data_IF_156694242532
#
_entry.id   IF_156694242532
#
_cell.length_a   1.000
_cell.length_b   1.000
_cell.length_c   1.000
_cell.angle_alpha   90.00
_cell.angle_beta   90.00
_cell.angle_gamma   90.00
#
_symmetry.space_group_name_H-M   'P 1'
#
loop_
_entity.id
_entity.type
_entity.pdbx_description
1 polymer ?
#
# COMPACT_ATOMS: atom_id res chain seq x y z
N UNK A 1 14.86 22.63 9.68
CA UNK A 1 14.70 21.88 8.45
C UNK A 1 14.01 22.10 7.25
N UNK A 2 15.14 21.75 6.48
CA UNK A 2 14.29 22.65 5.24
C UNK A 2 13.17 21.18 4.36
N UNK A 3 12.23 21.54 4.25
CA UNK A 3 10.79 20.72 3.34
C UNK A 3 11.51 19.64 2.70
N UNK A 4 10.88 18.50 3.08
CA UNK A 4 11.14 17.50 2.61
C UNK A 4 10.96 17.62 0.46
N UNK A 5 11.59 17.18 -0.05
CA UNK A 5 11.69 17.23 -1.42
C UNK A 5 11.44 15.91 -1.87
N UNK A 6 9.94 16.18 -2.54
CA UNK A 6 9.51 14.71 -3.21
C UNK A 6 10.50 14.52 -4.87
N UNK A 7 11.01 13.34 -4.97
CA UNK A 7 11.52 13.10 -6.33
C UNK A 7 10.67 13.53 -7.50
N UNK A 8 11.38 14.12 -8.55
CA UNK A 8 10.91 14.54 -10.03
C UNK A 8 9.58 13.30 -10.34
N UNK A 9 10.15 11.59 -10.14
CA UNK A 9 9.81 10.67 -10.44
C UNK A 9 9.72 9.43 -9.53
N UNK A 10 8.94 8.66 -9.46
CA UNK A 10 8.89 7.79 -8.46
C UNK A 10 8.51 6.00 -9.30
N UNK A 11 8.80 5.29 -9.55
CA UNK A 11 8.25 4.19 -10.38
C UNK A 11 7.23 3.65 -9.69
N UNK A 12 6.14 3.11 -9.98
CA UNK A 12 5.12 2.86 -9.51
C UNK A 12 4.18 3.63 -8.48
N UNK A 13 4.45 4.66 -8.43
CA UNK A 13 3.57 5.72 -7.91
C UNK A 13 3.32 7.06 -8.61
N UNK A 14 1.57 7.29 -9.04
CA UNK A 14 1.65 8.56 -9.31
C UNK A 14 1.53 9.45 -8.47
N UNK A 15 2.58 10.13 -8.62
CA UNK A 15 3.48 11.70 -7.61
C UNK A 15 1.56 12.72 -7.25
N UNK A 16 1.62 12.58 -8.54
CA UNK A 16 0.57 14.20 -9.28
C UNK A 16 -0.83 13.55 -8.52
N UNK A 17 -1.36 12.08 -8.57
CA UNK A 17 -2.57 11.81 -7.87
C UNK A 17 -2.74 11.66 -6.14
N UNK A 18 -1.21 11.09 -5.62
CA UNK A 18 -1.03 11.10 -4.31
C UNK A 18 -1.13 12.15 -3.65
N UNK A 19 -0.78 13.38 -4.15
CA UNK A 19 -0.07 14.59 -3.90
C UNK A 19 -1.71 15.36 -3.60
N UNK A 20 -2.27 15.22 -4.44
CA UNK A 20 -3.81 15.82 -4.92
C UNK A 20 -4.47 15.60 -3.70
N UNK A 21 -4.79 14.01 -3.19
CA UNK A 21 -5.65 13.38 -2.29
C UNK A 21 -4.34 13.78 -0.83
N UNK A 22 -3.80 14.48 -1.03
CA UNK A 22 -3.16 14.58 0.12
C UNK A 22 -3.53 16.58 0.11
N UNK A 23 -4.15 17.12 -0.29
CA UNK A 23 -4.35 18.65 -0.22
C UNK A 23 -3.31 19.28 -1.00
N UNK A 24 -2.41 18.88 -1.67
CA UNK A 24 -1.19 19.58 -2.28
C UNK A 24 -0.23 19.84 -1.24
N UNK A 25 -0.24 18.62 -0.11
CA UNK A 25 0.65 19.06 1.06
C UNK A 25 1.86 18.00 0.81
N UNK A 26 2.92 18.57 0.54
CA UNK A 26 4.15 17.49 0.01
C UNK A 26 5.18 16.87 1.25
N UNK A 27 4.60 18.05 2.45
CA UNK A 27 5.40 17.58 3.79
C UNK A 27 4.26 16.03 3.80
N UNK A 28 3.24 15.88 3.97
CA UNK A 28 2.70 15.33 4.53
C UNK A 28 2.02 13.81 3.89
N UNK A 29 2.69 14.25 2.15
CA UNK A 29 2.97 13.03 1.55
C UNK A 29 4.27 12.28 1.25
N UNK A 30 5.52 12.95 1.55
CA UNK A 30 6.47 12.25 1.78
C UNK A 30 6.67 11.43 2.92
N UNK A 31 6.04 11.87 4.27
CA UNK A 31 5.60 11.12 5.84
C UNK A 31 4.78 9.87 4.92
N UNK A 32 3.71 10.00 4.16
CA UNK A 32 2.92 8.74 4.24
C UNK A 32 3.75 8.31 2.97
N UNK A 33 4.85 8.45 2.34
CA UNK A 33 5.73 7.36 1.39
C UNK A 33 6.60 6.46 2.27
N UNK A 34 7.17 7.34 3.30
CA UNK A 34 7.96 7.02 4.08
C UNK A 34 7.31 5.79 4.49
N UNK A 35 6.14 6.44 5.71
CA UNK A 35 5.34 5.53 6.84
C UNK A 35 4.92 3.82 5.58
N UNK A 36 4.53 4.29 4.61
CA UNK A 36 4.11 3.33 3.86
C UNK A 36 5.32 1.93 3.40
N UNK A 37 6.48 2.69 3.19
CA UNK A 37 7.59 1.93 3.16
C UNK A 37 8.02 1.12 3.63
N UNK A 38 7.94 1.72 5.13
CA UNK A 38 8.45 1.23 6.52
C UNK A 38 7.32 0.08 6.83
N UNK A 39 6.00 0.37 6.62
CA UNK A 39 5.00 -0.69 7.04
C UNK A 39 4.70 -1.90 6.65
N UNK A 40 5.23 -1.46 4.92
CA UNK A 40 4.97 -2.60 4.03
C UNK A 40 5.92 -3.66 3.07
N UNK A 41 7.18 -3.00 3.54
CA UNK A 41 8.32 -3.78 3.29
C UNK A 41 8.32 -4.93 3.27
N UNK A 42 8.20 -5.70 4.09
CA UNK A 42 7.84 -7.22 4.59
C UNK A 42 6.50 -7.74 4.20
N UNK A 43 5.63 -6.79 3.59
CA UNK A 43 4.32 -7.20 3.44
C UNK A 43 4.19 -8.57 2.07
N UNK A 44 5.02 -8.71 1.16
CA UNK A 44 4.76 -10.52 0.89
C UNK A 44 5.31 -11.08 1.17
N UNK A 45 6.53 -11.25 2.37
CA UNK A 45 6.74 -12.29 3.47
C UNK A 45 5.76 -12.49 4.16
N UNK A 46 4.96 -11.42 5.17
CA UNK A 46 4.01 -11.73 5.94
C UNK A 46 2.43 -12.16 5.34
N UNK A 47 2.07 -11.70 4.34
CA UNK A 47 1.37 -12.66 3.39
C UNK A 47 1.55 -13.68 3.06
N UNK A 48 2.52 -14.21 2.54
CA UNK A 48 3.18 -15.44 2.04
C UNK A 48 2.53 -16.58 3.23
N UNK A 49 3.46 -16.03 4.67
CA UNK A 49 3.34 -16.72 6.03
C UNK A 49 1.85 -17.05 6.60
N UNK A 50 1.09 -16.04 6.00
CA UNK A 50 -0.08 -15.88 6.91
C UNK A 50 -1.24 -17.03 6.04
N UNK A 51 -0.77 -17.08 4.32
CA UNK A 51 -1.46 -18.45 3.68
C UNK A 51 -0.98 -19.76 3.74
N UNK A 52 0.33 -19.70 4.24
CA UNK A 52 0.66 -20.85 4.33
C UNK A 52 0.25 -21.05 6.18
N UNK A 53 0.33 -20.40 6.97
CA UNK A 53 -0.69 -21.07 8.21
C UNK A 53 -2.56 -21.07 7.89
N UNK A 54 -2.46 -20.51 7.09
CA UNK A 54 -4.23 -20.95 6.42
C UNK A 54 -4.94 -19.75 7.56
N UNK A 55 -4.02 -18.84 7.70
CA UNK A 55 -4.78 -17.42 8.08
C UNK A 55 -5.55 -16.59 7.28
N UNK A 56 -6.42 -17.02 6.53
CA UNK A 56 -6.71 -16.32 5.57
C UNK A 56 -7.79 -15.03 5.81
N UNK A 57 -8.51 -15.42 7.28
CA UNK A 57 -9.01 -14.26 7.97
C UNK A 57 -8.15 -12.96 7.89
N UNK A 58 -6.97 -12.79 8.61
CA UNK A 58 -5.95 -11.91 9.03
C UNK A 58 -5.34 -11.92 7.56
N UNK A 59 -4.99 -12.40 6.80
CA UNK A 59 -4.58 -12.18 5.52
C UNK A 59 -5.31 -11.05 4.53
N UNK A 60 -6.41 -11.30 4.98
CA UNK A 60 -7.62 -10.73 4.04
C UNK A 60 -7.63 -9.16 4.67
N UNK A 61 -7.58 -8.70 5.89
CA UNK A 61 -7.47 -8.02 6.70
C UNK A 61 -5.76 -7.15 6.56
N UNK A 62 -5.03 -8.23 6.21
CA UNK A 62 -3.79 -7.27 6.08
C UNK A 62 -3.43 -6.75 4.74
N UNK A 63 -4.43 -7.41 3.57
CA UNK A 63 -4.57 -6.97 2.24
C UNK A 63 -5.48 -6.18 1.84
N UNK A 64 -6.38 -5.78 2.69
CA UNK A 64 -7.18 -4.54 2.48
C UNK A 64 -6.63 -3.32 3.40
N UNK A 65 -6.01 -3.56 4.23
CA UNK A 65 -5.14 -2.01 4.52
C UNK A 65 -4.03 -1.76 3.75
N UNK A 66 -3.41 -2.97 2.90
CA UNK A 66 -2.10 -2.75 2.14
C UNK A 66 -2.99 -1.95 0.82
N UNK A 67 -3.80 -2.24 0.03
CA UNK A 67 -4.76 -1.98 -0.83
C UNK A 67 -5.43 -0.09 -0.63
N UNK A 68 -5.78 -0.04 0.47
CA UNK A 68 -6.49 1.42 1.14
C UNK A 68 -5.13 2.27 0.66
N UNK A 69 -3.85 2.18 1.80
CA UNK A 69 -2.69 2.55 1.57
C UNK A 69 -2.41 2.65 0.18
N UNK A 70 -1.97 1.90 -0.42
CA UNK A 70 -1.55 1.95 -2.19
C UNK A 70 -2.52 3.00 -2.88
N UNK A 71 -3.71 2.79 -2.50
CA UNK A 71 -4.76 3.56 -3.59
C UNK A 71 -4.70 5.43 -2.71
N UNK A 72 -4.01 5.33 -1.59
CA UNK A 72 -4.29 6.97 -1.18
C UNK A 72 -3.01 8.01 -1.63
N UNK A 73 -1.82 6.82 -2.05
CA UNK A 73 -0.59 7.11 -2.34
C UNK A 73 -0.33 7.25 -4.18
N UNK A 74 -1.66 7.18 -4.73
CA UNK A 74 -1.22 6.68 -6.07
C UNK A 74 -0.48 5.70 -6.71
N UNK A 75 -0.52 4.50 -5.93
CA UNK A 75 0.02 3.20 -6.10
C UNK A 75 -0.80 2.41 -7.01
N UNK A 76 -1.74 2.77 -8.44
CA UNK A 76 -2.60 2.29 -8.75
C UNK A 76 -2.05 0.71 -9.14
N UNK A 77 -1.15 0.22 -9.72
CA UNK A 77 -1.05 -0.91 -10.04
C UNK A 77 -0.55 -1.91 -9.09
N UNK A 78 -0.16 -1.53 -7.72
CA UNK A 78 -0.55 -2.35 -6.31
C UNK A 78 -1.63 -2.00 -5.90
N UNK A 79 -2.42 -1.38 -6.30
CA UNK A 79 -3.81 -1.23 -5.39
C UNK A 79 -4.87 -2.35 -6.38
N UNK A 80 -4.69 -2.29 -7.42
CA UNK A 80 -5.23 -3.59 -8.53
C UNK A 80 -4.58 -4.89 -7.89
N UNK A 81 -3.49 -4.89 -7.60
CA UNK A 81 -3.01 -6.40 -7.49
C UNK A 81 -3.17 -6.62 -5.77
N UNK A 82 -3.21 -6.01 -4.85
CA UNK A 82 -4.08 -6.11 -3.67
C UNK A 82 -5.31 -6.87 -3.72
N UNK A 83 -6.18 -5.61 -5.05
CA UNK A 83 -7.76 -6.00 -4.89
C UNK A 83 -7.82 -7.76 -5.49
N UNK A 84 -7.09 -7.72 -6.17
CA UNK A 84 -6.93 -9.48 -6.75
C UNK A 84 -6.65 -10.88 -5.58
N UNK A 85 -5.71 -10.52 -5.39
CA UNK A 85 -5.31 -10.73 -3.66
C UNK A 85 -6.26 -10.91 -2.74
N UNK A 86 -6.77 -9.83 -2.62
CA UNK A 86 -7.99 -9.90 -1.43
C UNK A 86 -8.98 -10.83 -1.24
N UNK A 87 -9.80 -10.91 -3.14
CA UNK A 87 -10.56 -11.69 -3.67
C UNK A 87 -10.27 -13.03 -3.49
N UNK A 88 -8.68 -13.66 -3.47
CA UNK A 88 -8.59 -14.88 -4.04
C UNK A 88 -8.07 -15.48 -2.04
N UNK A 89 -8.14 -14.12 -1.65
CA UNK A 89 -8.15 -14.87 0.07
C UNK A 89 -9.44 -15.01 0.43
N UNK A 90 -10.23 -14.11 0.42
CA UNK A 90 -11.81 -14.09 0.48
C UNK A 90 -12.44 -15.51 -0.23
N UNK A 91 -12.24 -15.79 -0.76
CA UNK A 91 -12.55 -16.89 -1.24
C UNK A 91 -11.99 -18.54 -1.07
N UNK A 92 -11.14 -18.38 0.18
CA UNK A 92 -10.61 -19.30 1.30
C UNK A 92 -11.04 -19.48 2.63
N UNK A 93 -11.80 -18.59 2.82
CA UNK A 93 -12.14 -18.69 4.45
C UNK A 93 -13.23 -19.33 4.50
N UNK A 94 -13.86 -20.24 3.37
CA UNK A 94 -14.93 -21.25 3.58
C UNK A 94 -14.29 -22.82 3.28
#
# INVERSE_FOLDING_TARGET
MPAPRLPAHLPGIDLADGLRRCRDNAPLYHDLLVMFHRRFADAPAHLGQLCREARYDEAAVFTHTLRGTAANLGAHALGAATARLEQAVAGRRD
#
